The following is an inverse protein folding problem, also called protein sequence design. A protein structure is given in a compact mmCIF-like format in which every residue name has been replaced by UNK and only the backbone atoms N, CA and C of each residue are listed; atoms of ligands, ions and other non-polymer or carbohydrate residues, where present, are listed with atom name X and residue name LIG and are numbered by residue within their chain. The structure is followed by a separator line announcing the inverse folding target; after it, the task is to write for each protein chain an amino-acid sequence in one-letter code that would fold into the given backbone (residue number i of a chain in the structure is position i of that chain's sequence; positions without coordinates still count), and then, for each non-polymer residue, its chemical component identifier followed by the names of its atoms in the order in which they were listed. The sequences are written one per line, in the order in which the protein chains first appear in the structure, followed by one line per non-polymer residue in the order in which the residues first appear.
data_IF_205632643569
#
_entry.id   IF_205632643569
#
_cell.length_a   1.000
_cell.length_b   1.000
_cell.length_c   1.000
_cell.angle_alpha   90.00
_cell.angle_beta   90.00
_cell.angle_gamma   90.00
#
_symmetry.space_group_name_H-M   'P 1'
#
loop_
_entity.id
_entity.type
_entity.pdbx_description
1 polymer ?
#
# COMPACT_ATOMS: atom_id res chain seq x y z
N UNK A 1 20.15 3.34 9.30
CA UNK A 1 18.84 2.20 8.01
C UNK A 1 19.57 1.23 8.04
N UNK A 2 18.73 -0.48 8.33
CA UNK A 2 19.39 -1.50 7.79
C UNK A 2 19.29 -1.84 5.93
N UNK A 3 19.36 -0.73 5.13
CA UNK A 3 19.22 -0.59 4.00
C UNK A 3 19.68 0.41 3.57
N UNK A 4 20.91 1.08 3.50
CA UNK A 4 21.39 2.37 3.17
C UNK A 4 20.81 3.02 1.93
N UNK A 5 20.95 2.15 0.86
CA UNK A 5 20.88 2.29 -0.66
C UNK A 5 19.96 1.32 -1.38
N UNK A 6 18.65 0.77 -0.82
CA UNK A 6 17.55 -0.35 -0.94
C UNK A 6 16.61 0.78 -0.95
N UNK A 7 15.93 1.32 -1.33
CA UNK A 7 14.66 2.16 -1.27
C UNK A 7 13.04 0.94 -1.50
N UNK A 8 13.66 -0.18 -2.74
CA UNK A 8 12.60 -1.02 -2.74
C UNK A 8 12.61 -1.98 -1.50
N UNK A 9 13.90 -2.57 -1.19
CA UNK A 9 14.12 -3.27 0.25
C UNK A 9 13.52 -2.25 1.50
N UNK A 10 13.43 -1.35 1.10
CA UNK A 10 12.92 -0.36 2.43
C UNK A 10 11.56 -0.98 2.04
N UNK A 11 10.72 -0.71 1.03
CA UNK A 11 9.45 -0.52 0.84
C UNK A 11 8.87 -1.26 1.08
N UNK A 12 9.49 -3.18 1.07
CA UNK A 12 8.82 -4.50 0.91
C UNK A 12 8.88 -4.55 2.77
N UNK A 13 9.92 -4.61 3.15
CA UNK A 13 10.31 -4.75 4.63
C UNK A 13 8.76 -3.71 5.45
N UNK A 14 8.89 -2.05 5.35
CA UNK A 14 7.59 -1.68 5.70
C UNK A 14 6.50 -2.28 5.93
N UNK A 15 5.93 -2.25 3.89
CA UNK A 15 4.84 -3.11 4.07
C UNK A 15 4.96 -4.34 4.75
N UNK A 16 5.53 -5.16 4.55
CA UNK A 16 5.24 -6.79 5.32
C UNK A 16 5.14 -6.31 7.23
N UNK A 17 5.65 -5.33 7.23
CA UNK A 17 5.71 -5.04 8.85
C UNK A 17 4.57 -4.50 9.14
N UNK A 18 4.24 -3.65 8.45
CA UNK A 18 2.67 -3.35 8.74
C UNK A 18 1.33 -4.07 8.36
N UNK A 19 1.87 -5.02 7.50
CA UNK A 19 0.54 -5.95 7.68
C UNK A 19 0.71 -6.85 8.23
N UNK A 20 1.37 -7.85 9.26
CA UNK A 20 1.59 -8.21 10.26
C UNK A 20 1.41 -7.71 11.21
N UNK A 21 1.87 -6.29 11.57
CA UNK A 21 1.72 -5.28 12.76
C UNK A 21 -0.04 -5.62 12.86
N UNK A 22 -1.21 -5.23 11.99
CA UNK A 22 -2.64 -5.21 12.03
C UNK A 22 -2.79 -6.60 12.38
N UNK A 23 -1.64 -8.18 12.72
CA UNK A 23 -2.39 -9.45 13.63
C UNK A 23 -1.99 -9.10 14.63
N UNK A 24 -0.34 -8.70 15.17
CA UNK A 24 0.20 -8.47 16.47
C UNK A 24 -0.75 -7.39 17.57
N UNK A 25 -0.84 -6.55 16.65
CA UNK A 25 -1.22 -5.21 17.54
C UNK A 25 -2.80 -4.65 17.09
N UNK A 26 -3.51 -5.66 18.42
CA UNK A 26 -4.70 -5.69 18.51
C UNK A 26 -5.65 -4.62 18.82
N UNK A 27 -4.86 -3.10 19.02
CA UNK A 27 -5.63 -1.91 18.96
C UNK A 27 -5.58 -1.54 18.22
N UNK A 28 -4.72 -1.68 16.94
CA UNK A 28 -4.67 -0.90 15.36
C UNK A 28 -5.35 -1.47 15.04
N UNK A 29 -5.88 -2.93 15.01
CA UNK A 29 -6.92 -3.29 14.44
C UNK A 29 -8.30 -3.29 14.39
N UNK A 30 -8.74 -3.25 15.52
CA UNK A 30 -9.94 -3.31 16.08
C UNK A 30 -10.20 -0.93 15.72
N UNK A 31 -9.28 -0.24 15.59
CA UNK A 31 -9.70 0.92 14.60
C UNK A 31 -9.73 0.73 13.34
N UNK A 32 -8.86 0.23 12.87
CA UNK A 32 -9.26 -0.07 11.16
C UNK A 32 -10.40 -0.76 11.21
N UNK A 33 -10.83 -1.81 11.60
CA UNK A 33 -12.36 -2.27 11.74
C UNK A 33 -13.25 -1.32 11.83
N UNK A 34 -13.23 -0.46 13.13
CA UNK A 34 -14.35 0.60 12.94
C UNK A 34 -14.49 0.91 12.08
N UNK A 35 -13.42 1.77 11.43
CA UNK A 35 -13.11 2.52 10.40
C UNK A 35 -13.55 2.02 9.39
N UNK A 36 -13.37 1.02 8.57
CA UNK A 36 -13.41 0.50 7.91
C UNK A 36 -15.39 -0.01 7.51
N UNK A 37 -15.84 -1.12 8.73
CA UNK A 37 -17.12 -1.69 8.37
C UNK A 37 -18.20 -1.02 9.59
N UNK A 38 -18.07 -0.47 10.54
CA UNK A 38 -18.64 -0.18 11.95
C UNK A 38 -19.02 1.31 11.79
N UNK A 39 -18.30 2.13 10.72
CA UNK A 39 -18.38 4.16 10.82
C UNK A 39 -18.97 4.08 9.84
N UNK A 40 -20.51 4.89 9.75
CA UNK A 40 -21.29 5.83 9.21
C UNK A 40 -20.69 7.32 8.66
N UNK A 41 -19.90 7.36 7.57
CA UNK A 41 -19.18 8.76 7.20
C UNK A 41 -20.49 9.59 7.50
N UNK A 42 -21.13 10.11 8.04
CA UNK A 42 -22.55 10.57 8.07
C UNK A 42 -22.31 11.81 9.61
N UNK A 43 -23.04 13.24 9.54
CA UNK A 43 -23.33 13.67 10.15
C UNK A 43 -21.64 14.76 11.15
N UNK A 44 -21.72 14.25 12.48
CA UNK A 44 -20.41 14.59 12.96
C UNK A 44 -19.02 13.79 12.26
N UNK A 45 -19.22 12.92 12.15
CA UNK A 45 -18.52 11.68 11.34
C UNK A 45 -17.71 11.81 10.06
N UNK A 46 -18.29 13.26 9.13
CA UNK A 46 -18.20 13.83 7.96
C UNK A 46 -16.95 14.32 8.16
N UNK A 47 -16.78 15.11 9.01
CA UNK A 47 -15.03 15.59 9.32
C UNK A 47 -14.39 14.72 9.00
N UNK A 48 -14.09 13.70 10.02
CA UNK A 48 -13.42 12.21 9.69
C UNK A 48 -12.90 12.25 8.53
N UNK A 49 -14.03 11.96 7.88
CA UNK A 49 -14.14 11.25 6.23
C UNK A 49 -13.12 12.41 5.12
N UNK A 50 -13.28 13.87 5.57
CA UNK A 50 -12.56 14.50 4.82
C UNK A 50 -11.47 14.68 5.28
N UNK A 51 -11.35 14.55 5.97
CA UNK A 51 -9.27 14.34 6.66
C UNK A 51 -9.07 13.17 6.21
N UNK A 52 -9.47 11.94 6.23
CA UNK A 52 -9.25 10.42 5.98
C UNK A 52 -9.12 10.89 4.08
N UNK A 53 -9.71 11.73 3.12
CA UNK A 53 -9.71 11.61 1.87
C UNK A 53 -8.83 12.54 1.74
N UNK A 54 -8.18 13.63 2.49
CA UNK A 54 -7.28 14.43 2.84
C UNK A 54 -6.08 13.73 3.02
N UNK A 55 -5.82 12.81 3.67
CA UNK A 55 -4.28 11.67 3.89
C UNK A 55 -4.17 11.25 3.04
N UNK A 56 -5.66 10.75 2.06
CA UNK A 56 -5.23 9.86 0.80
C UNK A 56 -4.77 10.48 -0.52
N UNK A 57 -5.06 11.55 -0.63
CA UNK A 57 -4.57 12.03 -1.86
C UNK A 57 -3.26 13.22 -1.11
N UNK A 58 -2.84 12.92 -0.40
CA UNK A 58 -1.56 13.40 0.21
C UNK A 58 -0.52 12.29 0.22
N UNK A 59 -1.05 10.91 0.05
CA UNK A 59 -0.42 9.45 0.17
C UNK A 59 0.19 9.27 -1.02
N UNK A 60 -1.22 9.51 -1.99
CA UNK A 60 -0.33 8.80 -4.05
C UNK A 60 1.02 9.77 -4.19
N UNK A 61 1.41 10.95 -3.95
CA UNK A 61 2.18 12.03 -4.12
C UNK A 61 3.98 11.11 -3.40
N UNK A 62 3.51 10.41 -2.24
CA UNK A 62 4.62 10.25 -1.59
C UNK A 62 4.68 9.03 -2.07
N UNK A 63 4.15 8.07 -2.56
CA UNK A 63 3.91 6.11 -3.23
C UNK A 63 4.48 6.64 -4.24
N UNK A 64 4.37 7.72 -5.43
CA UNK A 64 4.95 8.05 -5.97
C UNK A 64 6.84 7.85 -6.37
N UNK A 65 6.84 9.43 -5.79
CA UNK A 65 8.52 9.68 -5.15
C UNK A 65 9.17 8.57 -4.69
N UNK A 66 8.52 7.95 -3.84
CA UNK A 66 8.99 6.40 -3.20
C UNK A 66 9.51 5.69 -5.00
N UNK A 67 8.71 5.29 -5.23
CA UNK A 67 9.00 4.45 -6.64
C UNK A 67 10.02 5.30 -7.65
N UNK A 68 10.09 6.41 -7.57
CA UNK A 68 10.64 7.24 -8.27
C UNK A 68 12.27 7.00 -7.92
N UNK A 69 12.27 6.64 -6.78
CA UNK A 69 13.75 6.50 -6.17
C UNK A 69 14.22 4.98 -6.22
N UNK A 70 13.10 4.19 -6.39
CA UNK A 70 13.42 3.04 -6.71
C UNK A 70 14.08 2.46 -8.12
N UNK A 71 13.26 3.91 -9.04
CA UNK A 71 13.57 3.76 -10.32
C UNK A 71 14.90 4.00 -10.62
N UNK A 72 15.83 5.79 -9.56
CA UNK A 72 16.75 5.78 -9.47
C UNK A 72 17.77 5.29 -9.02
N UNK A 73 17.50 3.95 -8.28
CA UNK A 73 18.54 3.42 -7.76
C UNK A 73 18.25 1.88 -8.71
N UNK A 74 17.53 1.95 -9.82
CA UNK A 74 17.72 0.77 -11.05
C UNK A 74 16.68 -0.63 -10.62
N UNK A 75 15.96 -0.39 -9.49
CA UNK A 75 15.22 -1.72 -8.68
C UNK A 75 14.00 -1.39 -9.45
N UNK A 76 13.44 -0.93 -9.78
CA UNK A 76 12.47 -0.95 -10.60
C UNK A 76 12.29 0.03 -12.17
N UNK A 77 11.76 -0.86 -13.13
CA UNK A 77 11.97 0.06 -14.28
C UNK A 77 11.68 1.34 -14.67
N UNK A 78 12.96 1.71 -15.89
CA UNK A 78 12.58 3.15 -15.80
C UNK A 78 11.56 3.87 -16.52
N UNK A 79 10.46 2.96 -17.36
CA UNK A 79 9.11 3.06 -17.88
C UNK A 79 8.04 2.74 -17.18
N UNK A 80 8.24 2.82 -15.72
CA UNK A 80 7.48 2.86 -14.51
C UNK A 80 6.69 3.82 -14.73
N UNK A 81 4.96 4.18 -15.02
CA UNK A 81 4.06 5.32 -14.98
C UNK A 81 4.19 5.24 -13.44
N UNK A 82 4.52 6.46 -12.12
CA UNK A 82 5.20 6.12 -10.68
C UNK A 82 3.87 6.53 -10.55
N UNK A 83 2.52 7.50 -11.41
CA UNK A 83 1.59 7.73 -10.94
C UNK A 83 0.31 6.74 -10.88
N UNK A 84 0.23 6.21 -11.64
CA UNK A 84 -0.92 4.93 -12.14
C UNK A 84 -0.21 3.95 -10.97
N UNK A 85 0.69 3.77 -10.87
CA UNK A 85 1.44 2.66 -10.06
C UNK A 85 1.38 2.86 -8.31
N UNK A 86 1.34 4.03 -7.92
CA UNK A 86 1.11 4.84 -6.94
C UNK A 86 -0.43 4.28 -6.24
N UNK A 87 -1.64 4.39 -7.51
CA UNK A 87 -2.93 4.19 -7.25
C UNK A 87 -3.46 2.44 -7.49
N UNK A 88 -2.50 1.57 -7.87
CA UNK A 88 -2.35 0.19 -7.74
C UNK A 88 -1.90 -0.30 -6.50
N UNK A 89 -0.84 0.13 -6.15
CA UNK A 89 -0.30 -0.30 -4.77
C UNK A 89 -1.30 0.58 -3.69
N UNK A 90 -1.41 1.68 -3.50
CA UNK A 90 -2.65 1.66 -2.68
C UNK A 90 -4.07 0.96 -2.90
N UNK A 91 -4.47 0.78 -3.34
CA UNK A 91 -5.59 0.13 -3.98
C UNK A 91 -5.28 -1.84 -3.51
N UNK A 92 -4.56 -2.23 -3.83
CA UNK A 92 -3.71 -3.62 -3.63
C UNK A 92 -4.18 -3.83 -2.50
N UNK A 93 -3.07 -2.88 -1.33
CA UNK A 93 -2.87 -3.18 -0.06
C UNK A 93 -4.05 -2.46 0.97
N UNK A 94 -4.60 -1.50 0.50
CA UNK A 94 -6.23 -1.59 0.97
C UNK A 94 -6.98 -2.74 0.93
N UNK A 95 -7.10 -3.20 -0.55
CA UNK A 95 -7.84 -3.95 -0.66
C UNK A 95 -7.29 -5.68 0.18
N UNK A 96 -6.17 -5.55 0.50
CA UNK A 96 -5.67 -6.96 1.13
C UNK A 96 -6.21 -6.50 2.39
N UNK A 97 -5.64 -5.24 2.96
CA UNK A 97 -6.24 -5.21 4.74
C UNK A 97 -7.80 -5.38 4.88
N UNK A 98 -8.61 -4.60 3.96
CA UNK A 98 -9.98 -4.37 4.13
C UNK A 98 -10.58 -5.79 4.08
N UNK A 99 -10.38 -6.64 2.89
CA UNK A 99 -11.27 -8.32 2.91
C UNK A 99 -10.34 -9.14 4.14
N UNK A 100 -8.94 -8.99 4.42
CA UNK A 100 -8.89 -9.60 5.95
C UNK A 100 -9.51 -8.75 7.21
N UNK A 101 -10.08 -7.36 7.37
CA UNK A 101 -10.24 -6.61 8.66
C UNK A 101 -11.80 -7.48 8.18
N UNK A 102 -12.41 -7.56 7.74
CA UNK A 102 -13.77 -8.15 7.34
C UNK A 102 -14.33 -9.93 7.85
N UNK A 103 -12.74 -10.72 7.21
CA UNK A 103 -12.76 -12.05 7.67
C UNK A 103 -10.95 -12.02 8.35
N UNK A 104 -10.95 -12.05 9.42
CA UNK A 104 -9.68 -12.47 9.84
C UNK A 104 -9.18 -14.17 9.44
N UNK A 105 -9.82 -14.55 9.75
CA UNK A 105 -10.13 -16.24 9.37
C UNK A 105 -10.24 -16.55 8.05
N UNK A 106 -10.37 -15.94 6.87
CA UNK A 106 -9.81 -15.73 5.98
C UNK A 106 -8.92 -16.05 4.99
N UNK A 107 -7.79 -15.91 5.67
CA UNK A 107 -6.39 -16.33 5.46
C UNK A 107 -5.26 -15.49 6.44
N UNK A 108 -3.86 -16.37 6.92
CA UNK A 108 -3.12 -15.93 7.56
C UNK A 108 -2.39 -14.90 7.05
N UNK A 109 -2.58 -13.77 7.92
CA UNK A 109 -1.72 -12.60 7.15
C UNK A 109 -1.00 -12.50 7.74
N UNK A 110 0.18 -13.12 8.80
CA UNK A 110 1.00 -13.22 9.14
C UNK A 110 1.59 -13.48 8.60
N UNK A 111 1.82 -15.15 7.95
CA UNK A 111 2.25 -16.18 6.86
C UNK A 111 2.34 -15.18 5.77
N UNK A 112 1.19 -14.55 4.88
CA UNK A 112 1.01 -14.55 3.74
C UNK A 112 1.63 -13.17 3.59
N UNK A 113 1.88 -12.08 4.20
CA UNK A 113 2.20 -10.91 4.37
C UNK A 113 3.43 -10.41 3.42
N UNK A 114 4.74 -11.79 4.01
CA UNK A 114 5.82 -11.62 2.76
C UNK A 114 5.77 -11.88 1.14
N UNK A 115 4.49 -12.70 0.78
CA UNK A 115 3.68 -13.37 -0.48
C UNK A 115 3.08 -12.29 -1.12
N UNK A 116 2.68 -11.72 -0.57
CA UNK A 116 1.36 -10.45 -1.06
C UNK A 116 1.93 -9.36 -1.24
N UNK A 117 2.97 -8.57 -0.50
CA UNK A 117 4.05 -7.59 -0.58
C UNK A 117 4.72 -8.13 -2.30
N UNK A 118 5.18 -9.10 -2.03
CA UNK A 118 6.71 -9.87 -3.48
C UNK A 118 5.56 -9.56 -4.49
N UNK A 119 4.51 -10.28 -4.80
CA UNK A 119 3.05 -9.93 -5.76
C UNK A 119 2.83 -8.53 -6.27
N UNK A 120 2.58 -7.68 -5.14
CA UNK A 120 2.90 -6.11 -5.70
C UNK A 120 3.81 -5.60 -6.29
N UNK A 121 5.30 -5.82 -5.86
CA UNK A 121 6.26 -6.12 -6.16
C UNK A 121 6.68 -6.36 -7.96
N UNK A 122 6.23 -7.61 -7.96
CA UNK A 122 5.96 -7.88 -9.32
C UNK A 122 5.05 -7.63 -10.13
N UNK A 123 3.87 -7.47 -9.82
CA UNK A 123 3.46 -6.32 -9.98
C UNK A 123 3.83 -4.64 -11.27
N UNK A 124 4.82 -4.18 -10.21
CA UNK A 124 5.22 -3.15 -10.54
C UNK A 124 6.37 -3.54 -11.52
N UNK A 125 7.25 -4.40 -11.41
CA UNK A 125 8.09 -4.51 -12.17
C UNK A 125 8.24 -5.41 -13.95
N UNK A 126 6.86 -6.05 -13.63
CA UNK A 126 6.62 -7.14 -15.13
C UNK A 126 5.52 -6.74 -15.89
N UNK A 127 4.71 -6.10 -14.80
CA UNK A 127 3.03 -5.55 -15.72
C UNK A 127 3.45 -4.39 -16.72
N UNK A 128 3.05 -4.36 -18.46
CA UNK A 128 3.04 -3.79 -19.43
C UNK A 128 2.38 -3.03 -19.05
N UNK A 129 1.06 -2.72 -18.50
CA UNK A 129 0.08 -1.83 -18.71
C UNK A 129 0.36 -1.13 -17.32
N UNK A 130 1.45 -1.12 -16.76
CA UNK A 130 2.36 -0.16 -15.55
C UNK A 130 3.23 0.87 -16.57
N UNK A 131 3.39 0.72 -17.51
CA UNK A 131 4.48 1.59 -18.43
C UNK A 131 4.22 2.48 -18.85
N UNK A 132 4.74 3.76 -18.88
CA UNK A 132 4.42 5.03 -19.66
C UNK A 132 4.25 4.82 -20.86
N UNK A 133 3.72 4.55 -21.94
CA UNK A 133 3.91 5.04 -23.38
C UNK A 133 4.78 6.05 -23.44
N UNK A 134 6.12 5.48 -23.83
CA UNK A 134 7.46 6.60 -24.31
C UNK A 134 6.53 6.91 -26.00
N UNK A 135 5.50 7.89 -25.57
CA UNK A 135 5.39 9.08 -26.71
C UNK A 135 6.56 9.56 -27.02
N UNK A 136 7.12 8.84 -28.45
CA UNK A 136 8.29 9.03 -28.87
C UNK A 136 8.09 10.58 -29.27
#
# INVERSE_FOLDING_TARGET
SLYPNDPLGQLKHFLISFLQSLVVDERRRKIMEIIYHKCEFVGEMQSMNQLDQKLILEDYPKIAEKLSLCIQAKQLPPTLDTQRSAVVCRAYITGVIENWLFSPASFDMQALAPILVQTMIDLLQYSPSLRSESHC
#
